data_IF_068390312574
#
_entry.id   IF_068390312574
#
_cell.length_a   1.000
_cell.length_b   1.000
_cell.length_c   1.000
_cell.angle_alpha   90.00
_cell.angle_beta   90.00
_cell.angle_gamma   90.00
#
_symmetry.space_group_name_H-M   'P 1'
#
loop_
_entity.id
_entity.type
_entity.pdbx_description
1 polymer ?
#
# COMPACT_ATOMS: atom_id res chain seq x y z
N UNK A 1 -5.27 -35.07 -24.61
CA UNK A 1 -5.93 -35.00 -23.73
C UNK A 1 -5.57 -33.57 -22.82
N UNK A 2 -5.23 -32.81 -22.42
CA UNK A 2 -4.80 -31.81 -21.58
C UNK A 2 -5.58 -30.90 -22.15
N UNK A 3 -6.07 -30.52 -23.35
CA UNK A 3 -7.48 -30.02 -24.00
C UNK A 3 -8.93 -30.20 -23.52
N UNK A 4 -8.66 -31.19 -23.17
CA UNK A 4 -9.89 -31.69 -23.02
C UNK A 4 -10.08 -31.75 -21.13
N UNK A 5 -9.09 -32.08 -20.61
CA UNK A 5 -9.33 -31.89 -18.96
C UNK A 5 -9.56 -30.34 -18.99
N UNK A 6 -8.86 -29.21 -19.57
CA UNK A 6 -9.00 -28.25 -18.86
C UNK A 6 -10.78 -27.58 -19.52
N UNK A 7 -11.17 -28.19 -20.36
CA UNK A 7 -12.66 -28.33 -20.67
C UNK A 7 -13.70 -28.55 -19.31
N UNK A 8 -13.17 -30.06 -19.27
CA UNK A 8 -13.82 -30.48 -17.95
C UNK A 8 -14.01 -29.44 -16.64
N UNK A 9 -12.35 -29.23 -16.43
CA UNK A 9 -12.35 -28.62 -15.29
C UNK A 9 -13.38 -27.19 -15.17
N UNK A 10 -13.48 -26.72 -16.40
CA UNK A 10 -13.68 -24.87 -16.57
C UNK A 10 -15.32 -25.41 -16.13
N UNK A 11 -15.84 -26.03 -17.06
CA UNK A 11 -17.40 -26.98 -16.47
C UNK A 11 -18.00 -27.03 -15.30
N UNK A 12 -16.69 -28.28 -14.77
CA UNK A 12 -16.82 -27.92 -13.15
C UNK A 12 -17.06 -26.91 -12.26
N UNK A 13 -15.79 -26.04 -12.54
CA UNK A 13 -15.89 -24.68 -11.84
C UNK A 13 -16.69 -23.71 -12.29
N UNK A 14 -17.55 -23.78 -13.74
CA UNK A 14 -18.77 -23.05 -13.72
C UNK A 14 -19.91 -23.41 -13.03
N UNK A 15 -20.02 -24.56 -12.68
CA UNK A 15 -21.02 -25.34 -12.03
C UNK A 15 -21.09 -24.76 -10.64
N UNK A 16 -20.17 -25.08 -10.04
CA UNK A 16 -19.58 -24.40 -8.87
C UNK A 16 -19.85 -22.95 -8.63
N UNK A 17 -19.89 -22.40 -9.59
CA UNK A 17 -20.35 -20.94 -9.63
C UNK A 17 -21.94 -20.38 -10.27
N UNK A 18 -22.54 -21.29 -10.46
CA UNK A 18 -23.94 -21.51 -10.69
C UNK A 18 -24.76 -21.38 -9.35
N UNK A 19 -24.04 -22.55 -8.40
CA UNK A 19 -24.71 -22.97 -7.40
C UNK A 19 -24.22 -21.64 -6.21
N UNK A 20 -23.27 -20.79 -6.71
CA UNK A 20 -23.08 -20.05 -5.58
C UNK A 20 -23.91 -18.43 -5.91
N UNK A 21 -23.78 -18.29 -6.82
CA UNK A 21 -24.84 -17.20 -7.39
C UNK A 21 -26.33 -17.53 -7.09
N UNK A 22 -26.69 -18.70 -7.45
CA UNK A 22 -28.30 -18.62 -6.81
C UNK A 22 -28.06 -18.80 -5.31
N UNK A 23 -27.24 -19.44 -4.57
CA UNK A 23 -27.32 -19.13 -3.26
C UNK A 23 -27.27 -17.57 -2.53
N UNK A 24 -26.86 -16.91 -3.47
CA UNK A 24 -26.36 -15.68 -3.66
C UNK A 24 -27.10 -14.68 -3.78
N UNK A 25 -28.57 -15.17 -4.30
CA UNK A 25 -29.25 -13.84 -5.12
C UNK A 25 -29.21 -13.16 -6.67
N UNK A 26 -27.87 -13.74 -6.90
CA UNK A 26 -27.40 -12.67 -7.92
C UNK A 26 -28.02 -12.92 -9.18
N UNK A 27 -29.10 -12.21 -9.46
CA UNK A 27 -29.80 -12.04 -10.82
C UNK A 27 -28.54 -11.70 -11.91
N UNK A 28 -27.71 -10.99 -12.11
CA UNK A 28 -27.33 -10.71 -13.09
C UNK A 28 -25.41 -9.90 -13.07
N UNK A 29 -24.35 -11.27 -13.14
CA UNK A 29 -23.05 -10.99 -13.79
C UNK A 29 -22.88 -9.67 -13.89
N UNK A 30 -22.14 -8.49 -13.20
CA UNK A 30 -21.17 -7.96 -13.59
C UNK A 30 -20.03 -8.35 -15.12
N UNK A 31 -20.09 -7.38 -16.08
CA UNK A 31 -19.37 -7.29 -17.18
C UNK A 31 -18.64 -5.97 -16.62
N UNK A 32 -17.65 -6.58 -17.42
CA UNK A 32 -16.48 -5.45 -17.98
C UNK A 32 -17.39 -3.66 -17.98
N UNK A 33 -17.98 -3.90 -18.81
CA UNK A 33 -19.15 -2.41 -19.53
C UNK A 33 -20.11 -2.60 -18.24
N UNK A 34 -20.67 -2.96 -17.62
CA UNK A 34 -21.67 -2.67 -16.35
C UNK A 34 -20.97 -1.71 -15.34
N UNK A 35 -21.91 -0.67 -15.42
CA UNK A 35 -21.48 0.62 -14.61
C UNK A 35 -21.10 0.63 -13.00
N UNK A 36 -22.07 -0.54 -12.65
CA UNK A 36 -21.33 -1.22 -11.63
C UNK A 36 -19.85 -1.63 -11.20
N UNK A 37 -19.40 -2.55 -12.01
CA UNK A 37 -18.08 -2.88 -12.45
C UNK A 37 -16.88 -1.72 -12.72
N UNK A 38 -17.25 -1.02 -13.84
CA UNK A 38 -16.40 0.30 -13.91
C UNK A 38 -16.79 1.33 -12.70
N UNK A 39 -17.99 1.66 -11.94
CA UNK A 39 -17.46 2.36 -10.74
C UNK A 39 -16.83 1.71 -9.61
N UNK A 40 -16.75 0.18 -9.48
CA UNK A 40 -16.03 -0.13 -8.63
C UNK A 40 -14.95 -0.83 -8.81
N UNK A 41 -14.04 -0.54 -9.77
CA UNK A 41 -13.11 -0.38 -10.00
C UNK A 41 -12.15 1.05 -9.95
N UNK A 42 -13.18 1.86 -10.13
CA UNK A 42 -12.60 3.18 -9.56
C UNK A 42 -12.24 3.07 -8.24
N UNK A 43 -13.49 2.64 -7.44
CA UNK A 43 -13.15 2.55 -5.78
C UNK A 43 -11.84 1.70 -5.86
N UNK A 44 -11.62 0.73 -6.12
CA UNK A 44 -10.72 0.08 -5.80
C UNK A 44 -9.18 0.31 -5.92
N UNK A 45 -9.36 0.93 -7.20
CA UNK A 45 -7.58 2.07 -7.20
C UNK A 45 -7.94 3.19 -6.45
N UNK A 46 -9.04 3.77 -5.82
CA UNK A 46 -8.67 4.37 -4.63
C UNK A 46 -8.22 4.03 -3.80
N UNK A 47 -9.25 2.83 -3.32
CA UNK A 47 -8.93 2.25 -1.64
C UNK A 47 -7.09 2.09 -1.65
N UNK A 48 -6.79 0.95 -2.99
CA UNK A 48 -5.30 0.93 -3.02
C UNK A 48 -4.54 2.01 -2.89
N UNK A 49 -4.82 3.27 -3.42
CA UNK A 49 -4.09 4.05 -3.55
C UNK A 49 -4.18 4.84 -2.00
N UNK A 50 -4.95 4.76 -1.13
CA UNK A 50 -4.60 5.41 -0.07
C UNK A 50 -4.35 3.96 1.15
N UNK A 51 -4.54 3.03 0.67
CA UNK A 51 -3.61 2.16 1.77
C UNK A 51 -2.44 1.95 1.31
N UNK A 52 -1.90 2.62 0.21
CA UNK A 52 -0.20 2.91 0.02
C UNK A 52 0.03 3.78 0.23
N UNK A 53 -0.54 5.16 0.55
CA UNK A 53 -0.37 6.20 0.99
C UNK A 53 -0.58 5.89 3.04
N UNK A 54 -1.21 5.33 3.79
CA UNK A 54 -1.48 5.12 4.68
C UNK A 54 -0.06 4.41 5.00
N UNK A 55 0.63 3.46 4.51
CA UNK A 55 1.64 2.80 5.00
C UNK A 55 2.86 3.29 4.60
N UNK A 56 2.98 4.20 3.67
CA UNK A 56 4.20 5.22 3.44
C UNK A 56 4.26 6.29 4.95
N UNK A 57 3.02 7.00 5.01
CA UNK A 57 2.61 7.66 6.11
C UNK A 57 3.44 6.93 7.75
N UNK A 58 2.70 5.55 8.13
CA UNK A 58 3.16 5.31 9.02
C UNK A 58 4.70 4.55 8.94
N UNK A 59 5.36 4.63 7.93
CA UNK A 59 6.83 4.39 7.93
C UNK A 59 7.77 5.66 8.09
N UNK A 60 7.00 6.77 7.59
CA UNK A 60 7.96 8.19 7.80
C UNK A 60 7.37 8.60 9.37
N UNK A 61 6.54 8.24 10.15
CA UNK A 61 6.33 8.33 11.58
C UNK A 61 6.87 7.99 12.27
N UNK A 62 7.28 6.37 12.35
CA UNK A 62 7.90 5.55 12.54
C UNK A 62 9.71 5.95 12.47
N UNK A 63 9.86 6.28 11.11
CA UNK A 63 11.37 6.73 10.91
C UNK A 63 11.84 8.03 11.64
N UNK A 64 10.79 8.79 11.69
CA UNK A 64 11.51 9.97 12.60
C UNK A 64 11.24 9.31 14.27
N UNK A 65 10.45 8.67 14.78
CA UNK A 65 10.37 8.37 16.21
C UNK A 65 11.60 7.66 16.63
N UNK A 66 12.74 7.02 15.52
CA UNK A 66 13.98 6.54 15.10
C UNK A 66 14.68 7.08 14.98
N UNK A 67 14.72 8.23 14.91
CA UNK A 67 15.85 9.61 14.63
C UNK A 67 15.89 10.57 16.02
N UNK A 68 14.59 10.81 16.17
CA UNK A 68 14.99 11.22 17.98
C UNK A 68 14.93 10.23 18.82
N UNK A 69 14.94 9.18 18.48
CA UNK A 69 16.10 7.82 19.72
C UNK A 69 17.09 8.11 19.52
N UNK A 70 17.66 8.11 18.53
CA UNK A 70 18.95 8.20 18.09
C UNK A 70 19.48 9.60 18.35
N UNK A 71 18.77 10.54 18.65
CA UNK A 71 19.67 11.46 18.71
C UNK A 71 19.15 12.14 20.84
N UNK A 72 18.68 11.40 21.41
CA UNK A 72 18.52 11.24 22.81
C UNK A 72 19.53 11.25 23.56
N UNK A 73 19.91 11.78 25.06
CA UNK A 73 20.96 11.41 25.64
C UNK A 73 21.01 10.45 26.40
N UNK A 74 21.70 9.75 26.39
CA UNK A 74 21.87 8.30 27.21
C UNK A 74 21.51 7.21 26.71
N UNK A 75 21.48 7.38 25.20
CA UNK A 75 21.44 5.93 24.52
C UNK A 75 22.78 5.58 24.56
N UNK A 76 22.78 4.29 25.18
CA UNK A 76 23.86 3.30 25.07
C UNK A 76 24.52 3.02 23.59
N UNK A 77 25.85 2.61 23.74
CA UNK A 77 26.36 2.54 22.27
C UNK A 77 25.60 0.98 21.97
N UNK A 78 25.32 -0.26 22.47
CA UNK A 78 24.59 -1.35 21.91
C UNK A 78 23.46 -0.40 21.76
N UNK A 79 22.71 -0.12 21.83
CA UNK A 79 21.19 0.64 21.73
C UNK A 79 20.94 1.48 20.33
N UNK A 80 22.20 2.10 20.33
CA UNK A 80 22.51 3.14 19.23
C UNK A 80 22.87 2.52 17.61
N UNK A 81 23.57 0.98 17.98
CA UNK A 81 23.73 0.12 17.35
C UNK A 81 22.35 -0.70 16.28
N UNK A 82 21.22 -0.74 17.35
CA UNK A 82 20.57 -1.08 16.86
C UNK A 82 19.37 -0.29 16.10
N UNK A 83 19.34 0.83 16.56
CA UNK A 83 18.28 2.05 16.06
C UNK A 83 19.09 2.09 14.59
N UNK A 84 20.77 1.92 14.15
CA UNK A 84 20.68 2.32 12.76
C UNK A 84 20.61 1.35 12.01
N UNK A 85 20.72 -0.05 12.47
CA UNK A 85 20.19 -1.10 11.56
C UNK A 85 18.61 -0.89 11.43
N UNK A 86 17.87 -0.42 12.47
CA UNK A 86 16.59 -0.44 12.41
C UNK A 86 15.99 0.69 10.96
N UNK A 87 16.70 2.09 11.03
CA UNK A 87 16.75 3.07 10.47
C UNK A 87 17.34 2.84 8.95
N UNK A 88 18.13 1.55 8.51
CA UNK A 88 19.16 1.36 7.44
C UNK A 88 17.30 0.56 6.78
N UNK A 89 17.38 -0.81 7.75
CA UNK A 89 15.71 -1.41 7.45
C UNK A 89 14.80 -0.78 7.14
N UNK A 90 14.42 0.59 7.74
CA UNK A 90 12.98 1.15 7.37
C UNK A 90 13.63 2.02 6.27
N UNK A 91 14.71 2.58 6.35
CA UNK A 91 15.05 3.16 5.01
C UNK A 91 14.45 2.30 3.57
N UNK A 92 15.10 0.96 3.13
CA UNK A 92 14.88 0.25 2.55
C UNK A 92 13.20 0.20 2.25
N UNK A 93 12.11 0.25 3.44
CA UNK A 93 10.93 -0.32 3.36
C UNK A 93 10.12 1.15 2.45
N UNK A 94 10.92 2.45 2.93
CA UNK A 94 9.85 3.56 2.74
C UNK A 94 9.78 3.85 1.42
N UNK A 95 11.44 3.18 0.61
CA UNK A 95 11.73 3.03 -0.79
C UNK A 95 10.73 2.42 -1.39
N UNK A 96 10.29 1.36 -0.65
CA UNK A 96 9.58 0.43 -1.53
C UNK A 96 8.20 0.89 -1.36
N UNK A 97 7.46 1.61 -0.23
CA UNK A 97 6.54 2.03 -0.17
C UNK A 97 6.05 3.15 -1.32
N UNK A 98 7.09 4.02 -1.47
CA UNK A 98 7.05 5.17 -2.46
C UNK A 98 7.16 4.76 -3.82
N UNK A 99 7.62 3.58 -3.82
CA UNK A 99 7.09 2.95 -5.60
C UNK A 99 5.77 1.98 -5.62
N UNK A 100 5.54 1.47 -4.44
CA UNK A 100 4.10 1.54 -4.64
C UNK A 100 2.56 2.04 -5.07
N UNK A 101 3.45 3.68 -3.76
CA UNK A 101 2.17 4.47 -3.55
C UNK A 101 2.60 5.30 -5.28
N UNK A 102 3.44 5.44 -5.98
CA UNK A 102 3.38 5.68 -7.53
C UNK A 102 2.69 5.10 -8.00
N UNK A 103 3.14 3.72 -8.13
CA UNK A 103 2.41 3.03 -8.89
C UNK A 103 0.87 2.79 -8.91
N UNK A 104 -0.04 3.23 -7.59
CA UNK A 104 -0.88 3.46 -7.54
C UNK A 104 -1.66 4.88 -7.68
N UNK A 105 -0.86 5.59 -7.27
CA UNK A 105 -1.11 7.54 -7.83
C UNK A 105 -1.06 7.23 -9.47
N UNK A 106 -0.47 6.82 -10.12
CA UNK A 106 -0.39 7.03 -11.49
C UNK A 106 -1.86 6.08 -12.35
N UNK A 107 -2.56 5.27 -11.20
CA UNK A 107 -3.70 4.47 -11.78
C UNK A 107 -5.07 5.80 -11.29
N UNK A 108 -4.88 6.83 -10.57
CA UNK A 108 -5.78 7.37 -10.46
C UNK A 108 -6.50 8.27 -11.80
N UNK A 109 -7.46 9.26 -11.96
CA UNK A 109 -7.99 10.13 -12.93
C UNK A 109 -8.87 11.10 -12.10
N UNK A 110 -8.14 12.09 -12.01
CA UNK A 110 -6.72 12.76 -12.05
C UNK A 110 -5.22 11.64 -11.58
N UNK A 111 -4.23 11.93 -12.12
CA UNK A 111 -3.41 10.92 -11.67
C UNK A 111 -2.39 11.77 -10.38
N UNK A 112 -2.26 11.28 -9.33
CA UNK A 112 -1.62 11.53 -8.00
C UNK A 112 0.04 11.94 -8.51
N UNK A 113 0.60 12.93 -7.92
CA UNK A 113 1.86 13.59 -7.95
C UNK A 113 2.72 12.37 -7.22
N UNK A 114 4.06 12.08 -8.46
CA UNK A 114 4.98 10.96 -8.36
C UNK A 114 6.05 11.71 -7.08
N UNK A 115 6.19 11.01 -5.45
CA UNK A 115 6.87 11.06 -4.70
C UNK A 115 8.65 10.35 -5.07
N UNK A 116 9.40 11.61 -4.66
CA UNK A 116 11.01 11.03 -4.83
C UNK A 116 11.20 10.91 -3.50
N UNK A 117 12.50 10.11 -3.01
CA UNK A 117 12.69 9.74 -2.15
C UNK A 117 13.45 11.06 -1.23
N UNK A 118 14.02 11.70 -2.22
CA UNK A 118 14.33 13.20 -1.32
C UNK A 118 13.38 14.16 -1.07
N UNK A 119 11.81 13.90 -1.62
CA UNK A 119 10.93 15.19 -1.04
C UNK A 119 10.53 14.11 0.03
N UNK A 120 10.03 12.99 0.27
CA UNK A 120 10.05 12.06 1.33
C UNK A 120 10.80 12.58 2.96
N UNK A 121 12.03 12.57 2.41
CA UNK A 121 13.33 12.98 3.68
C UNK A 121 12.54 14.31 4.26
N UNK A 122 12.73 15.20 3.15
CA UNK A 122 12.76 16.57 3.04
C UNK A 122 11.58 16.51 3.83
N UNK A 123 10.65 16.08 3.68
CA UNK A 123 9.03 16.80 4.58
C UNK A 123 8.98 15.93 6.02
N UNK A 124 9.53 14.72 5.98
CA UNK A 124 9.83 14.01 6.93
C UNK A 124 11.06 14.98 7.71
N UNK A 125 12.31 15.59 7.75
CA UNK A 125 12.62 16.55 8.35
C UNK A 125 12.45 17.54 8.76
N UNK A 126 11.44 17.96 8.25
CA UNK A 126 10.85 19.46 8.26
C UNK A 126 9.80 19.29 9.45
N UNK A 127 9.22 17.86 9.10
CA UNK A 127 7.81 17.24 10.15
C UNK A 127 8.85 16.99 11.53
N UNK A 128 9.94 16.21 11.89
CA UNK A 128 10.16 16.64 12.88
C UNK A 128 10.73 17.56 13.98
N UNK A 129 11.17 19.10 12.52
CA UNK A 129 11.32 20.42 13.72
C UNK A 129 9.95 20.86 14.44
N UNK A 130 8.62 20.34 13.32
CA UNK A 130 7.07 20.83 14.22
C UNK A 130 7.14 20.16 15.41
N UNK A 131 7.24 19.10 15.32
CA UNK A 131 6.72 17.61 16.31
C UNK A 131 7.84 18.26 17.99
N UNK A 132 8.90 18.77 17.30
CA UNK A 132 9.92 19.29 18.86
C UNK A 132 9.31 20.74 19.16
N UNK A 133 8.42 21.09 18.57
CA UNK A 133 8.43 22.21 18.72
C UNK A 133 7.45 22.38 20.35
N UNK A 134 6.50 21.38 20.32
CA UNK A 134 5.71 21.62 21.66
C UNK A 134 5.99 20.35 22.92
N UNK A 135 6.99 20.38 23.08
CA UNK A 135 7.72 19.61 23.85
C UNK A 135 8.60 20.29 24.82
#
# INVERSE_FOLDING_TARGET
LVRRHAKEKVEKDLESVHALEAQLDVAERWTVESPKWVSTVVEIKKRKYQLTLDALELLIVERIFELTKMNQSQTGYKMRKHIAKALQARSKAVKNAIKNYNAAAILLDPPMPHLTWEQVVEYAFLADFDILRDT
#
